data_IF_990855458625
#
_entry.id   IF_990855458625
#
_cell.length_a   1.000
_cell.length_b   1.000
_cell.length_c   1.000
_cell.angle_alpha   90.00
_cell.angle_beta   90.00
_cell.angle_gamma   90.00
#
_symmetry.space_group_name_H-M   'P 1'
#
loop_
_entity.id
_entity.type
_entity.pdbx_description
1 polymer ?
#
# COMPACT_ATOMS: atom_id res chain seq x y z
N UNK A 1 3.75 18.84 18.54
CA UNK A 1 2.53 19.28 18.14
C UNK A 1 2.57 17.97 16.91
N UNK A 2 2.02 17.25 17.42
CA UNK A 2 2.01 15.78 16.68
C UNK A 2 0.48 15.94 16.23
N UNK A 3 0.24 16.56 14.93
CA UNK A 3 -0.88 16.86 14.11
C UNK A 3 -1.21 15.18 13.48
N UNK A 4 -2.01 14.97 14.45
CA UNK A 4 -2.70 12.86 14.07
C UNK A 4 -3.03 13.05 12.76
N UNK A 5 -3.30 14.02 11.92
CA UNK A 5 -4.34 14.10 10.54
C UNK A 5 -2.97 14.13 9.50
N UNK A 6 -1.94 14.56 9.73
CA UNK A 6 -0.63 14.67 8.73
C UNK A 6 -0.28 13.05 8.71
N UNK A 7 0.15 12.29 9.97
CA UNK A 7 -0.12 10.83 9.85
C UNK A 7 -0.81 10.25 8.65
N UNK A 8 -2.39 10.40 9.59
CA UNK A 8 -3.48 9.85 8.96
C UNK A 8 -3.07 10.23 7.15
N UNK A 9 -2.99 11.31 7.07
CA UNK A 9 -3.15 11.70 5.23
C UNK A 9 -1.75 11.09 4.86
N UNK A 10 -0.75 10.97 5.57
CA UNK A 10 0.52 9.93 4.58
C UNK A 10 -0.18 8.38 4.57
N UNK A 11 -0.43 8.22 5.61
CA UNK A 11 -0.80 6.59 5.77
C UNK A 11 -1.92 6.21 4.45
N UNK A 12 -3.07 7.22 4.63
CA UNK A 12 -3.83 6.66 3.25
C UNK A 12 -3.38 7.22 1.74
N UNK A 13 -2.32 8.15 1.50
CA UNK A 13 -1.46 8.45 0.47
C UNK A 13 -0.76 7.26 -0.18
N UNK A 14 -0.39 6.41 0.97
CA UNK A 14 0.81 5.69 0.78
C UNK A 14 0.25 4.36 0.62
N UNK A 15 -1.23 4.13 0.86
CA UNK A 15 -2.18 3.07 1.10
C UNK A 15 -2.50 2.81 -0.68
N UNK A 16 -3.21 4.02 -0.70
CA UNK A 16 -3.38 4.12 -2.11
C UNK A 16 -2.35 4.28 -3.24
N UNK A 17 -1.41 4.99 -3.20
CA UNK A 17 -0.11 4.72 -3.86
C UNK A 17 0.54 3.11 -4.38
N UNK A 18 0.64 2.67 -2.90
CA UNK A 18 0.56 1.18 -2.90
C UNK A 18 -0.29 0.32 -3.69
N UNK A 19 -1.54 0.30 -3.76
CA UNK A 19 -2.41 -0.08 -4.54
C UNK A 19 -2.86 0.35 -5.88
N UNK A 20 -2.19 1.42 -6.04
CA UNK A 20 -2.45 1.69 -7.27
C UNK A 20 -1.26 1.07 -8.36
N UNK A 21 -0.45 0.79 -8.00
CA UNK A 21 1.04 0.45 -8.52
C UNK A 21 1.02 -1.19 -8.84
N UNK A 22 0.40 -1.53 -7.56
CA UNK A 22 0.41 -2.94 -7.52
C UNK A 22 -0.93 -3.46 -8.60
N UNK A 23 -2.03 -2.86 -8.60
CA UNK A 23 -3.32 -2.90 -9.96
C UNK A 23 -2.37 -2.79 -11.40
N UNK A 24 -1.62 -1.66 -11.54
CA UNK A 24 -0.52 -1.51 -12.51
C UNK A 24 0.34 -2.77 -12.85
N UNK A 25 1.14 -2.90 -11.79
CA UNK A 25 1.77 -4.81 -12.05
C UNK A 25 0.75 -5.54 -12.40
N UNK A 26 0.02 -5.72 -11.86
CA UNK A 26 -0.98 -6.93 -12.40
C UNK A 26 -1.87 -7.01 -13.21
N UNK A 27 -2.19 -5.68 -14.00
CA UNK A 27 -3.02 -5.51 -15.08
C UNK A 27 -1.73 -5.50 -16.18
N UNK A 28 -0.69 -5.81 -16.13
CA UNK A 28 0.84 -6.00 -16.88
C UNK A 28 1.12 -4.60 -17.74
N UNK A 29 0.48 -3.10 -17.11
CA UNK A 29 0.40 -2.30 -18.05
C UNK A 29 1.87 -1.91 -18.72
N UNK A 30 1.92 -1.69 -19.85
CA UNK A 30 3.05 -2.01 -20.89
C UNK A 30 4.11 -0.65 -20.52
N UNK A 31 3.74 0.39 -19.28
CA UNK A 31 5.09 0.53 -18.55
C UNK A 31 5.72 -0.11 -17.68
N UNK A 32 4.99 -0.99 -16.88
CA UNK A 32 5.38 -1.76 -16.01
C UNK A 32 6.26 -3.01 -16.64
N UNK A 33 6.07 -3.40 -17.70
CA UNK A 33 6.41 -4.29 -18.95
C UNK A 33 7.78 -3.87 -19.68
N UNK A 34 8.01 -2.87 -19.77
CA UNK A 34 9.00 -1.92 -20.49
C UNK A 34 10.13 -1.44 -19.23
N UNK A 35 9.71 -0.94 -18.09
CA UNK A 35 10.36 -0.62 -17.34
C UNK A 35 11.58 -2.18 -16.44
N UNK A 36 10.74 -3.27 -16.92
CA UNK A 36 10.84 -4.25 -16.44
C UNK A 36 12.04 -5.42 -17.04
N UNK A 37 11.37 -4.80 -18.27
CA UNK A 37 12.32 -5.69 -19.59
C UNK A 37 13.90 -4.70 -19.64
N UNK A 38 13.89 -3.60 -19.46
CA UNK A 38 14.91 -2.78 -19.42
C UNK A 38 16.04 -2.80 -17.80
N UNK A 39 15.47 -3.15 -17.04
CA UNK A 39 16.09 -3.30 -15.61
C UNK A 39 16.70 -4.89 -15.98
N UNK A 40 16.21 -5.76 -16.87
CA UNK A 40 16.01 -7.37 -16.67
C UNK A 40 15.25 -8.39 -15.34
N UNK A 41 13.96 -7.69 -15.15
CA UNK A 41 13.25 -8.63 -14.32
C UNK A 41 12.38 -9.13 -15.21
N UNK A 42 12.32 -10.37 -14.57
CA UNK A 42 11.38 -11.63 -15.19
C UNK A 42 9.87 -11.18 -14.41
N UNK A 43 8.91 -11.43 -15.44
CA UNK A 43 7.61 -11.03 -15.37
C UNK A 43 7.03 -11.76 -14.02
N UNK A 44 7.00 -12.29 -13.83
CA UNK A 44 7.07 -13.63 -12.65
C UNK A 44 7.08 -12.96 -11.22
N UNK A 45 8.11 -11.48 -11.13
CA UNK A 45 8.15 -11.29 -10.19
C UNK A 45 7.29 -9.85 -9.74
N UNK A 46 6.79 -9.11 -10.93
CA UNK A 46 5.80 -7.75 -11.03
C UNK A 46 4.69 -8.35 -10.88
N UNK A 47 4.30 -9.57 -10.69
CA UNK A 47 3.12 -10.25 -10.02
C UNK A 47 3.39 -10.19 -8.29
N UNK A 48 4.23 -11.19 -7.83
CA UNK A 48 4.96 -11.19 -6.48
C UNK A 48 4.87 -9.66 -5.66
N UNK A 49 5.62 -8.73 -6.26
CA UNK A 49 5.99 -7.25 -5.98
C UNK A 49 4.55 -6.76 -5.89
N UNK A 50 3.67 -6.88 -7.07
CA UNK A 50 1.99 -6.47 -6.47
C UNK A 50 1.46 -6.89 -5.29
N UNK A 51 1.61 -8.10 -5.49
CA UNK A 51 0.90 -8.77 -3.97
C UNK A 51 2.07 -8.46 -2.57
N UNK A 52 2.80 -8.26 -2.68
CA UNK A 52 3.73 -7.80 -1.56
C UNK A 52 3.39 -6.07 -1.28
N UNK A 53 3.07 -5.45 -2.62
CA UNK A 53 2.57 -3.66 -2.13
C UNK A 53 1.28 -4.12 -2.04
N UNK A 54 0.51 -5.10 -2.19
CA UNK A 54 -1.27 -5.32 -1.35
C UNK A 54 -1.21 -5.55 -0.47
N UNK A 55 -0.21 -6.55 0.30
CA UNK A 55 0.17 -6.85 1.53
C UNK A 55 0.71 -5.82 2.62
N UNK A 56 1.29 -5.10 1.88
CA UNK A 56 1.84 -3.45 2.55
C UNK A 56 0.95 -2.66 2.97
N UNK A 57 -0.26 -2.45 1.56
CA UNK A 57 -1.48 -1.46 1.84
C UNK A 57 -2.21 -2.40 3.04
N UNK A 58 -2.70 -3.53 2.84
CA UNK A 58 -3.52 -3.98 3.69
C UNK A 58 -2.90 -3.96 5.27
N UNK A 59 -1.53 -4.18 5.53
CA UNK A 59 -0.60 -3.88 6.77
C UNK A 59 -0.95 -2.37 7.24
N UNK A 60 -0.67 -1.73 6.68
CA UNK A 60 -1.25 0.14 6.91
C UNK A 60 -2.72 0.10 7.24
N UNK A 61 -3.68 -0.48 6.44
CA UNK A 61 -4.94 -0.41 6.84
C UNK A 61 -5.26 -0.97 8.19
N UNK A 62 -4.85 -1.99 8.16
CA UNK A 62 -5.14 -3.09 9.24
C UNK A 62 -4.66 -2.65 10.68
N UNK A 63 -3.29 -1.50 10.47
CA UNK A 63 -2.56 -1.25 11.67
C UNK A 63 -3.31 0.54 12.07
N UNK A 64 -3.86 0.98 10.86
CA UNK A 64 -4.56 2.20 11.34
C UNK A 64 -5.85 1.88 11.72
N UNK A 65 -6.51 0.80 11.84
CA UNK A 65 -7.72 0.23 12.24
C UNK A 65 -7.36 -0.06 13.94
N UNK A 66 -6.27 -0.87 14.19
CA UNK A 66 -6.15 -1.36 15.27
C UNK A 66 -5.78 -0.44 16.22
N UNK A 67 -4.62 0.76 16.00
CA UNK A 67 -4.11 1.80 16.39
C UNK A 67 -5.15 3.16 16.59
N UNK A 68 -6.00 3.41 15.44
CA UNK A 68 -6.76 4.37 15.47
C UNK A 68 -8.11 3.59 16.32
N UNK A 69 -8.83 2.57 16.28
CA UNK A 69 -10.11 2.51 16.79
C UNK A 69 -10.13 1.74 18.46
N UNK A 70 -8.85 1.09 18.56
CA UNK A 70 -8.66 0.88 19.90
C UNK A 70 -8.91 1.53 21.04
N UNK A 71 -8.15 2.95 20.99
CA UNK A 71 -8.49 3.63 22.28
C UNK A 71 -9.48 4.56 21.98
N UNK A 72 -10.09 4.83 20.90
CA UNK A 72 -11.48 5.11 20.99
C UNK A 72 -13.03 4.31 21.27
N UNK A 73 -12.80 3.22 21.43
CA UNK A 73 -13.06 2.09 21.70
C UNK A 73 -13.28 1.69 23.36
N UNK A 74 -12.08 2.48 23.80
CA UNK A 74 -11.57 2.07 25.35
C UNK A 74 -11.85 3.39 25.89
N UNK A 75 -12.44 4.33 25.32
CA UNK A 75 -12.99 5.52 26.22
C UNK A 75 -14.74 5.21 26.00
N UNK A 76 -15.13 4.58 25.29
CA UNK A 76 -16.48 4.43 25.54
C UNK A 76 -17.29 3.55 26.17
N UNK A 77 -16.59 2.65 26.66
CA UNK A 77 -17.02 1.71 27.90
C UNK A 77 -16.58 2.00 29.34
#
# INVERSE_FOLDING_TARGET
>A
MDNPLALLVVTLLTAALNIGIAAADLAGARFVLANSAEVGVPRSWLSRLAALKLAGAAGLLLGLQDTALRPLGAVAA
#
